data_IF_351898065018
#
_entry.id   IF_351898065018
#
_cell.length_a   1.000
_cell.length_b   1.000
_cell.length_c   1.000
_cell.angle_alpha   90.00
_cell.angle_beta   90.00
_cell.angle_gamma   90.00
#
_symmetry.space_group_name_H-M   'P 1'
#
loop_
_entity.id
_entity.type
_entity.pdbx_description
1 polymer ?
#
# COMPACT_ATOMS: atom_id res chain seq x y z
N UNK A 1 10.19 26.99 -1.98
CA UNK A 1 10.62 24.97 -0.93
C UNK A 1 9.30 24.24 -1.03
N UNK A 2 8.12 24.50 -1.64
CA UNK A 2 6.86 24.60 -1.55
C UNK A 2 6.00 23.77 -1.92
N UNK A 3 6.85 22.60 -3.21
CA UNK A 3 5.88 21.75 -4.08
C UNK A 3 5.56 20.38 -3.55
N UNK A 4 6.33 20.56 -2.58
CA UNK A 4 6.31 18.75 -1.61
C UNK A 4 5.34 19.04 -0.81
N UNK A 5 5.45 20.16 0.37
CA UNK A 5 4.47 20.72 1.62
C UNK A 5 3.37 21.22 1.33
N UNK A 6 2.72 21.41 -0.17
CA UNK A 6 1.63 22.56 0.39
C UNK A 6 0.41 21.52 0.66
N UNK A 7 -0.78 22.21 0.51
CA UNK A 7 -2.25 21.50 1.34
C UNK A 7 -2.42 20.90 0.25
N UNK A 8 -2.12 21.51 -1.31
CA UNK A 8 -3.00 20.27 -2.63
C UNK A 8 -2.32 18.96 -2.57
N UNK A 9 -1.21 18.95 -2.25
CA UNK A 9 -0.15 17.83 -2.11
C UNK A 9 -0.67 16.72 -0.75
N UNK A 10 -0.45 17.24 -0.33
CA UNK A 10 -1.10 16.66 1.06
C UNK A 10 -3.17 15.83 0.77
N UNK A 11 -3.84 16.56 0.11
CA UNK A 11 -4.73 16.29 -0.36
C UNK A 11 -4.72 15.34 -1.16
N UNK A 12 -4.07 15.48 -2.38
CA UNK A 12 -4.11 14.60 -3.09
C UNK A 12 -3.69 13.02 -2.92
N UNK A 13 -2.69 13.23 -1.96
CA UNK A 13 -1.97 12.18 -0.89
C UNK A 13 -2.73 11.51 -0.13
N UNK A 14 -3.89 11.95 0.72
CA UNK A 14 -4.77 11.46 1.45
C UNK A 14 -5.54 11.19 0.62
N UNK A 15 -6.25 11.83 -0.62
CA UNK A 15 -6.98 11.54 -1.55
C UNK A 15 -6.71 9.66 -2.08
N UNK A 16 -5.56 9.84 -2.33
CA UNK A 16 -5.27 8.44 -3.20
C UNK A 16 -4.65 7.57 -1.84
N UNK A 17 -4.64 7.48 -0.73
CA UNK A 17 -4.41 6.48 0.53
C UNK A 17 -5.92 6.17 0.27
N UNK A 18 -7.17 7.02 0.91
CA UNK A 18 -8.13 6.72 1.00
C UNK A 18 -8.91 5.83 -0.12
N UNK A 19 -8.74 5.56 -1.48
CA UNK A 19 -9.10 4.97 -2.71
C UNK A 19 -8.50 3.72 -2.62
N UNK A 20 -7.16 4.00 -2.03
CA UNK A 20 -6.75 3.10 -1.93
C UNK A 20 -7.42 1.61 -0.70
N UNK A 21 -7.07 2.47 0.27
CA UNK A 21 -7.99 2.11 1.36
C UNK A 21 -9.15 0.84 1.25
N UNK A 22 -9.64 2.12 0.69
CA UNK A 22 -11.51 1.75 0.81
C UNK A 22 -11.54 0.16 -0.62
N UNK A 23 -10.70 0.73 -1.71
CA UNK A 23 -10.92 -0.24 -2.66
C UNK A 23 -9.66 -1.88 -1.90
N UNK A 24 -9.03 -1.54 -1.11
CA UNK A 24 -8.36 -2.71 -0.40
C UNK A 24 -9.17 -3.33 0.60
N UNK A 25 -9.90 -3.20 1.06
CA UNK A 25 -10.71 -3.25 2.22
C UNK A 25 -10.64 -4.70 2.63
N UNK A 26 -11.39 -5.55 1.76
CA UNK A 26 -11.76 -7.14 1.70
C UNK A 26 -10.78 -8.22 1.95
N UNK A 27 -9.79 -7.81 1.14
CA UNK A 27 -8.61 -8.59 0.02
C UNK A 27 -7.49 -8.08 1.14
N UNK A 28 -7.09 -7.02 1.78
CA UNK A 28 -5.91 -6.60 2.66
C UNK A 28 -6.07 -7.45 4.13
N UNK A 29 -7.20 -7.90 4.49
CA UNK A 29 -7.36 -8.89 5.82
C UNK A 29 -6.99 -9.90 5.11
N UNK A 30 -7.64 -10.97 4.13
CA UNK A 30 -7.12 -12.24 3.84
C UNK A 30 -5.34 -12.05 3.81
N UNK A 31 -5.09 -11.33 2.82
CA UNK A 31 -3.50 -11.25 2.57
C UNK A 31 -3.31 -11.20 3.83
N UNK A 32 -2.90 -10.20 4.81
CA UNK A 32 -2.79 -10.19 6.65
C UNK A 32 -2.88 -10.98 6.96
N UNK A 33 -4.27 -11.54 7.04
CA UNK A 33 -3.98 -12.88 7.61
C UNK A 33 -3.29 -14.41 7.38
N UNK A 34 -2.75 -14.73 5.75
CA UNK A 34 -2.03 -15.11 5.06
C UNK A 34 -0.32 -14.99 5.57
N UNK A 35 -0.53 -13.63 5.01
CA UNK A 35 1.20 -13.40 6.01
C UNK A 35 1.42 -14.11 7.56
N UNK A 36 0.42 -14.09 8.29
CA UNK A 36 0.24 -13.77 10.05
C UNK A 36 0.39 -15.32 10.01
N UNK A 37 0.50 -16.72 9.19
CA UNK A 37 0.48 -17.81 9.29
C UNK A 37 2.37 -18.04 9.30
N UNK A 38 2.83 -17.05 8.28
CA UNK A 38 4.43 -17.08 8.06
C UNK A 38 5.19 -17.29 9.35
N UNK A 39 6.37 -18.11 9.08
CA UNK A 39 7.77 -17.79 10.05
C UNK A 39 8.06 -16.68 10.34
N UNK A 40 8.40 -15.99 10.85
CA UNK A 40 8.92 -14.79 10.96
C UNK A 40 9.76 -14.09 9.78
N UNK A 41 10.86 -14.71 9.14
CA UNK A 41 11.59 -14.82 8.37
C UNK A 41 10.93 -14.61 6.69
N UNK A 42 9.68 -15.34 6.55
CA UNK A 42 8.93 -15.44 5.65
C UNK A 42 8.20 -14.48 5.47
N UNK A 43 7.69 -13.94 6.51
CA UNK A 43 6.41 -13.09 6.57
C UNK A 43 7.27 -11.56 6.16
N UNK A 44 8.40 -11.73 6.44
CA UNK A 44 8.98 -10.00 6.31
C UNK A 44 9.31 -10.36 4.38
N UNK A 45 9.45 -11.44 4.15
CA UNK A 45 9.45 -11.86 2.50
C UNK A 45 8.23 -11.26 1.80
N UNK A 46 7.00 -11.70 2.75
CA UNK A 46 6.09 -11.73 1.76
C UNK A 46 5.21 -10.51 1.80
N UNK A 47 5.96 -9.42 2.79
CA UNK A 47 5.31 -7.94 3.06
C UNK A 47 6.33 -7.77 2.39
N UNK A 48 7.49 -7.54 2.17
CA UNK A 48 8.06 -6.70 0.92
C UNK A 48 8.08 -7.39 -0.42
N UNK A 49 7.84 -8.48 -0.99
CA UNK A 49 7.52 -8.78 -2.43
C UNK A 49 5.98 -8.25 -2.50
N UNK A 50 5.16 -7.88 -1.56
CA UNK A 50 3.40 -7.44 -1.74
C UNK A 50 4.04 -6.50 -1.87
N UNK A 51 4.56 -5.62 -1.26
CA UNK A 51 4.74 -3.76 -1.66
C UNK A 51 5.64 -3.46 -2.44
N UNK A 52 6.28 -4.25 -2.97
CA UNK A 52 6.93 -3.99 -4.22
C UNK A 52 6.03 -4.32 -5.32
N UNK A 53 5.24 -5.18 -5.00
CA UNK A 53 4.57 -5.35 -6.72
C UNK A 53 3.30 -4.62 -6.31
N UNK A 54 2.40 -4.26 -5.46
CA UNK A 54 1.38 -3.42 -5.28
C UNK A 54 2.01 -1.78 -5.59
N UNK A 55 3.16 -1.68 -4.89
CA UNK A 55 4.15 0.18 -5.83
C UNK A 55 4.27 -0.31 -7.16
N UNK A 56 4.76 -0.99 -7.87
CA UNK A 56 5.11 -1.37 -9.22
C UNK A 56 3.90 -1.51 -10.16
N UNK A 57 2.91 -1.88 -9.50
CA UNK A 57 1.22 -1.88 -10.29
C UNK A 57 0.69 -0.04 -9.98
N UNK A 58 0.82 0.04 -9.02
CA UNK A 58 0.80 1.39 -8.47
C UNK A 58 1.28 2.27 -9.79
N UNK A 59 2.36 2.67 -9.78
CA UNK A 59 3.53 3.78 -11.16
C UNK A 59 2.70 3.10 -11.81
N UNK A 60 2.39 2.10 -12.23
CA UNK A 60 2.18 1.39 -14.18
C UNK A 60 1.11 1.65 -14.30
N UNK A 61 -0.21 1.84 -13.63
CA UNK A 61 -1.66 2.22 -13.86
C UNK A 61 -2.39 3.12 -13.14
N UNK A 62 -1.32 3.70 -12.30
CA UNK A 62 -1.75 6.11 -12.06
C UNK A 62 -1.70 6.69 -13.12
#
# INVERSE_FOLDING_TARGET
>A
MDIFFSAASLTALLQVIAIDLVLAGDNAIVIGLAAAGLPAEQRKKAILLGVVAATVLRIGFA
#
